data_IF_891903865925
#
_entry.id   IF_891903865925
#
_cell.length_a   1.000
_cell.length_b   1.000
_cell.length_c   1.000
_cell.angle_alpha   90.00
_cell.angle_beta   90.00
_cell.angle_gamma   90.00
#
_symmetry.space_group_name_H-M   'P 1'
#
loop_
_entity.id
_entity.type
_entity.pdbx_description
1 polymer ?
#
# COMPACT_ATOMS: atom_id res chain seq x y z
N UNK A 1 16.39 -0.07 -3.13
CA UNK A 1 15.69 -1.06 -2.12
C UNK A 1 14.41 -1.24 -3.58
N UNK A 2 13.52 -2.43 -2.62
CA UNK A 2 12.79 -2.99 -3.77
C UNK A 2 11.59 -2.76 -2.67
N UNK A 3 10.69 -1.95 -3.69
CA UNK A 3 9.56 -1.29 -3.32
C UNK A 3 8.64 -2.41 -3.34
N UNK A 4 8.17 -3.52 -4.12
CA UNK A 4 7.39 -4.24 -3.72
C UNK A 4 7.29 -5.19 -2.77
N UNK A 5 8.86 -5.14 -2.44
CA UNK A 5 8.64 -6.41 -1.31
C UNK A 5 8.56 -5.59 0.25
N UNK A 6 8.89 -4.40 0.19
CA UNK A 6 8.64 -3.57 1.08
C UNK A 6 7.64 -3.62 1.73
N UNK A 7 6.74 -3.24 0.58
CA UNK A 7 5.15 -3.35 0.38
C UNK A 7 4.66 -4.63 0.93
N UNK A 8 4.94 -5.44 0.17
CA UNK A 8 4.07 -6.88 0.69
C UNK A 8 4.33 -6.85 2.53
N UNK A 9 5.86 -6.56 2.86
CA UNK A 9 5.55 -6.66 4.59
C UNK A 9 4.61 -5.63 5.11
N UNK A 10 4.26 -4.93 4.46
CA UNK A 10 3.44 -3.68 5.09
C UNK A 10 2.10 -4.41 5.14
N UNK A 11 1.66 -5.06 3.79
CA UNK A 11 0.58 -5.54 3.85
C UNK A 11 0.38 -6.47 4.69
N UNK A 12 1.06 -7.25 5.00
CA UNK A 12 1.46 -8.16 6.04
C UNK A 12 1.27 -7.95 7.57
N UNK A 13 1.94 -6.90 7.65
CA UNK A 13 1.82 -6.33 9.00
C UNK A 13 0.34 -5.83 9.72
N UNK A 14 -0.08 -4.76 8.08
CA UNK A 14 -1.52 -4.09 8.24
C UNK A 14 -2.38 -5.10 8.29
N UNK A 15 -2.34 -5.97 7.29
CA UNK A 15 -3.88 -7.05 7.59
C UNK A 15 -3.49 -8.53 8.69
N UNK A 16 -2.10 -8.25 9.19
CA UNK A 16 -2.29 -9.84 10.44
C UNK A 16 -2.08 -10.81 9.34
N UNK A 17 -1.59 -10.81 8.35
CA UNK A 17 -1.67 -11.91 7.25
C UNK A 17 -0.21 -12.20 6.93
N UNK A 18 0.00 -13.29 7.31
CA UNK A 18 0.98 -13.76 6.67
C UNK A 18 1.33 -14.14 5.56
N UNK A 19 0.27 -14.82 4.82
CA UNK A 19 -0.41 -15.17 3.78
C UNK A 19 -0.45 -14.27 2.68
N UNK A 20 -0.29 -13.15 2.94
CA UNK A 20 -0.54 -12.25 1.44
C UNK A 20 0.96 -12.01 1.02
N UNK A 21 0.31 -12.20 -0.77
CA UNK A 21 1.29 -11.76 -2.05
C UNK A 21 1.02 -11.08 -2.38
N UNK A 22 0.93 -9.85 -2.65
CA UNK A 22 0.62 -8.79 -3.30
C UNK A 22 1.11 -8.64 -4.96
N UNK A 23 -0.15 -8.43 -5.67
CA UNK A 23 0.82 -8.03 -7.10
C UNK A 23 0.07 -6.63 -7.72
N UNK A 24 -0.01 -6.16 -8.91
CA UNK A 24 0.37 -5.12 -9.29
C UNK A 24 -1.28 -5.06 -9.98
N UNK A 25 -2.69 -6.16 -10.12
CA UNK A 25 -3.50 -6.07 -10.26
C UNK A 25 -4.97 -5.83 -9.03
N UNK A 26 -4.22 -6.32 -7.59
CA UNK A 26 -4.54 -6.74 -6.56
C UNK A 26 -5.34 -5.43 -5.95
N UNK A 27 -6.77 -5.12 -5.81
CA UNK A 27 -7.45 -3.84 -5.20
C UNK A 27 -8.10 -4.71 -3.57
N UNK A 28 -9.02 -3.33 -3.37
CA UNK A 28 -9.54 -3.40 -1.77
C UNK A 28 -10.85 -4.95 -1.91
N UNK A 29 -11.25 -4.92 -2.92
CA UNK A 29 -12.21 -6.46 -3.67
C UNK A 29 -11.07 -7.26 -3.34
N UNK A 30 -9.70 -7.64 -3.89
CA UNK A 30 -9.08 -9.03 -3.52
C UNK A 30 -9.31 -9.24 -1.72
N UNK A 31 -8.79 -8.48 -0.97
CA UNK A 31 -8.41 -8.47 0.13
C UNK A 31 -9.66 -8.06 1.19
N UNK A 32 -10.27 -8.93 1.87
CA UNK A 32 -11.55 -8.85 2.54
C UNK A 32 -11.52 -8.21 3.83
N UNK A 33 -10.22 -7.69 3.93
CA UNK A 33 -10.15 -6.74 5.70
C UNK A 33 -10.03 -5.70 5.11
N UNK A 34 -10.03 -5.45 3.79
CA UNK A 34 -9.33 -3.90 2.84
C UNK A 34 -10.63 -3.25 3.00
N UNK A 35 -10.72 -2.25 4.01
CA UNK A 35 -11.86 -1.46 4.08
C UNK A 35 -11.28 -0.26 4.26
N UNK A 36 -12.25 0.84 4.56
CA UNK A 36 -12.04 2.37 4.06
C UNK A 36 -11.07 2.51 5.58
N UNK A 37 -11.01 2.02 6.49
CA UNK A 37 -10.44 1.92 7.75
C UNK A 37 -9.03 1.49 7.68
N UNK A 38 -8.94 0.36 7.23
CA UNK A 38 -7.87 -0.93 6.74
C UNK A 38 -7.08 0.07 5.68
N UNK A 39 -7.75 1.16 4.91
CA UNK A 39 -7.35 1.80 3.92
C UNK A 39 -5.99 2.90 4.37
N UNK A 40 -6.98 3.64 5.30
CA UNK A 40 -5.57 4.85 6.33
C UNK A 40 -4.80 4.12 6.72
N UNK A 41 -4.90 3.09 7.48
CA UNK A 41 -3.95 2.32 8.60
C UNK A 41 -2.23 2.14 7.57
N UNK A 42 -3.03 1.41 5.98
CA UNK A 42 -2.26 0.83 5.20
C UNK A 42 -1.62 2.73 4.55
N UNK A 43 -2.13 3.55 4.02
CA UNK A 43 -1.57 4.64 4.10
C UNK A 43 -0.34 4.89 4.50
N UNK A 44 -1.01 5.35 6.43
CA UNK A 44 -0.16 5.77 7.55
C UNK A 44 1.25 4.63 7.80
N UNK A 45 1.12 3.37 7.24
CA UNK A 45 1.86 2.54 7.49
C UNK A 45 2.82 2.53 6.52
N UNK A 46 2.94 2.97 5.43
CA UNK A 46 3.48 3.34 3.85
C UNK A 46 4.44 4.27 4.35
N UNK A 47 4.12 5.15 4.49
CA UNK A 47 4.44 6.63 4.86
C UNK A 47 5.81 6.44 5.43
N UNK A 48 5.60 5.59 6.96
CA UNK A 48 6.29 5.82 7.98
C UNK A 48 7.27 4.63 7.34
N UNK A 49 6.71 3.42 6.56
CA UNK A 49 8.03 2.93 6.23
C UNK A 49 8.79 3.17 4.98
N UNK A 50 8.32 3.90 4.11
CA UNK A 50 9.18 4.43 3.09
C UNK A 50 9.50 5.84 3.72
N UNK A 51 9.20 6.54 4.50
CA UNK A 51 9.76 7.88 4.71
C UNK A 51 9.02 8.90 3.68
N UNK A 52 7.89 8.71 3.70
CA UNK A 52 7.32 9.97 2.33
C UNK A 52 5.84 10.44 3.08
N UNK A 53 5.13 11.20 2.26
CA UNK A 53 3.91 11.71 2.35
C UNK A 53 3.28 11.91 1.37
N UNK A 54 1.73 11.15 1.43
CA UNK A 54 1.35 11.10 0.16
C UNK A 54 -0.28 12.20 0.84
N UNK A 55 -0.42 13.10 -0.31
CA UNK A 55 -1.87 13.98 -0.57
C UNK A 55 -2.96 13.18 -0.50
N UNK A 56 -3.79 14.20 0.07
CA UNK A 56 -5.54 13.36 -0.23
C UNK A 56 -5.67 12.93 -1.89
N UNK A 57 -4.91 13.87 -2.56
CA UNK A 57 -5.69 13.52 -3.81
C UNK A 57 -4.31 11.94 -4.28
N UNK A 58 -3.53 11.96 -4.03
CA UNK A 58 -2.61 10.99 -3.86
C UNK A 58 -3.81 9.46 -3.76
N UNK A 59 -4.15 9.36 -2.23
CA UNK A 59 -4.73 8.60 -1.81
C UNK A 59 -5.82 8.42 -2.30
N UNK A 60 -6.95 8.85 -2.91
CA UNK A 60 -8.48 9.14 -3.37
C UNK A 60 -7.90 8.50 -4.84
N UNK A 61 -6.69 8.83 -5.33
CA UNK A 61 -6.38 8.18 -6.84
C UNK A 61 -5.69 6.32 -7.19
N UNK A 62 -5.97 6.54 -6.03
CA UNK A 62 -5.16 4.54 -5.66
C UNK A 62 -6.24 3.81 -5.81
N UNK A 63 -5.96 3.10 -7.29
CA UNK A 63 -6.82 2.30 -7.48
C UNK A 63 -6.73 0.69 -7.26
N UNK A 64 -5.43 0.02 -7.23
CA UNK A 64 -4.78 -1.03 -7.67
C UNK A 64 -3.46 -0.75 -6.45
N UNK A 65 -2.41 -2.35 -6.17
CA UNK A 65 -1.58 -2.24 -5.98
C UNK A 65 -0.38 -1.71 -6.49
N UNK A 66 -0.53 -1.82 -7.91
CA UNK A 66 0.24 -0.93 -9.31
C UNK A 66 0.25 -0.10 -9.29
N UNK A 67 -0.39 1.10 -8.94
CA UNK A 67 -0.74 2.68 -9.19
C UNK A 67 0.06 3.03 -7.51
N UNK A 68 0.12 1.36 -6.42
CA UNK A 68 0.27 2.48 -4.98
C UNK A 68 2.01 2.55 -5.46
N UNK A 69 2.48 1.17 -5.96
CA UNK A 69 4.02 0.81 -6.34
C UNK A 69 4.68 2.36 -6.71
N UNK A 70 3.93 2.41 -8.06
CA UNK A 70 4.39 3.58 -8.66
C UNK A 70 4.05 4.74 -8.38
N UNK A 71 3.22 5.22 -7.30
CA UNK A 71 3.57 6.65 -6.49
C UNK A 71 4.35 6.36 -5.61
N UNK A 72 4.93 5.31 -4.52
CA UNK A 72 5.88 5.34 -3.95
C UNK A 72 7.64 5.25 -4.52
N UNK A 73 7.49 4.66 -5.98
CA UNK A 73 8.42 5.01 -6.72
C UNK A 73 9.17 6.76 -7.21
N UNK A 74 8.05 7.20 -7.69
CA UNK A 74 7.98 8.11 -8.10
C UNK A 74 8.25 9.17 -6.48
N UNK A 75 7.90 9.07 -5.33
CA UNK A 75 8.13 10.01 -4.46
C UNK A 75 9.49 10.04 -4.23
N UNK A 76 9.89 9.07 -4.06
CA UNK A 76 11.51 8.20 -3.64
C UNK A 76 12.56 8.56 -4.89
N UNK A 77 12.27 9.20 -5.70
CA UNK A 77 13.29 9.77 -6.59
C UNK A 77 13.09 11.21 -6.59
#
# INVERSE_FOLDING_TARGET
MDVKMTLNAVFRRVFDNDQIVINEQMTANDVEEWDSLAHINLIMEIESEFNLKFTVDDIVGLKNVGEMIELIERKLT
#
